data_IF_670857102926
#
_entry.id   IF_670857102926
#
_cell.length_a   1.000
_cell.length_b   1.000
_cell.length_c   1.000
_cell.angle_alpha   90.00
_cell.angle_beta   90.00
_cell.angle_gamma   90.00
#
_symmetry.space_group_name_H-M   'P 1'
#
loop_
_entity.id
_entity.type
_entity.pdbx_description
1 polymer ?
#
# COMPACT_ATOMS: atom_id res chain seq x y z
N UNK A 1 -2.57 -6.08 6.28
CA UNK A 1 -3.06 -4.53 6.35
C UNK A 1 -4.10 -4.31 6.84
N UNK A 2 -4.39 -4.08 8.00
CA UNK A 2 -6.08 -3.20 8.42
C UNK A 2 -6.36 -1.74 8.26
N UNK A 3 -7.04 -2.15 8.05
CA UNK A 3 -7.97 -0.08 7.65
C UNK A 3 -9.40 -0.04 7.65
N UNK A 4 -9.73 0.65 8.33
CA UNK A 4 -11.17 0.99 8.75
C UNK A 4 -11.92 1.15 7.44
N UNK A 5 -13.34 -0.06 7.04
CA UNK A 5 -14.25 0.06 6.19
C UNK A 5 -14.83 1.40 5.82
N UNK A 6 -15.14 2.28 5.20
CA UNK A 6 -15.83 3.34 4.94
C UNK A 6 -17.01 3.18 5.72
N UNK A 7 -17.12 4.07 6.61
CA UNK A 7 -18.61 4.18 7.34
C UNK A 7 -19.56 5.81 7.16
N UNK A 8 -20.56 5.70 6.19
CA UNK A 8 -21.18 7.08 5.52
C UNK A 8 -20.23 7.75 5.12
N UNK A 9 -21.33 8.83 4.71
CA UNK A 9 -20.54 9.64 3.93
C UNK A 9 -19.24 10.82 4.59
N UNK A 10 -18.73 10.76 5.76
CA UNK A 10 -17.82 11.25 6.67
C UNK A 10 -16.60 10.58 6.63
N UNK A 11 -16.94 9.03 6.02
CA UNK A 11 -15.33 8.03 5.97
C UNK A 11 -14.89 8.21 4.75
N UNK A 12 -13.41 8.28 5.33
CA UNK A 12 -12.50 8.12 3.68
C UNK A 12 -11.95 7.04 3.70
N UNK A 13 -12.31 6.47 2.53
CA UNK A 13 -11.60 5.49 1.84
C UNK A 13 -10.35 5.17 2.21
N UNK A 14 -9.45 3.96 2.33
CA UNK A 14 -8.29 3.28 1.95
C UNK A 14 -8.19 2.07 1.42
N UNK A 15 -6.84 2.18 0.34
CA UNK A 15 -6.81 1.13 -0.62
C UNK A 15 -5.22 1.26 -0.44
N UNK A 16 -4.66 -0.41 -0.54
CA UNK A 16 -3.38 -0.64 -0.86
C UNK A 16 -2.83 -0.78 -2.17
N UNK A 17 -2.03 -0.10 -2.87
CA UNK A 17 -1.29 0.19 -4.10
C UNK A 17 -0.32 -0.34 -3.85
N UNK A 18 0.45 -1.30 -4.87
CA UNK A 18 1.48 -1.91 -4.76
C UNK A 18 2.72 -0.23 -6.44
N UNK A 19 3.46 0.31 -5.75
CA UNK A 19 3.90 1.09 -6.80
C UNK A 19 5.65 0.31 -7.47
N UNK A 20 5.31 0.58 -8.92
CA UNK A 20 6.62 -0.23 -9.57
C UNK A 20 8.42 0.19 -9.38
N UNK A 21 8.14 1.81 -8.87
CA UNK A 21 9.47 2.26 -8.48
C UNK A 21 9.72 3.42 -7.30
N UNK A 22 10.86 3.48 -6.63
CA UNK A 22 11.28 4.63 -6.19
C UNK A 22 10.45 6.07 -6.25
N UNK A 23 10.86 6.24 -7.95
CA UNK A 23 10.10 7.68 -8.14
C UNK A 23 8.71 7.58 -8.46
N UNK A 24 8.20 6.85 -8.62
CA UNK A 24 7.02 6.85 -8.49
C UNK A 24 6.35 7.14 -7.47
N UNK A 25 7.12 6.17 -6.41
CA UNK A 25 6.51 6.20 -4.70
C UNK A 25 6.87 7.78 -3.72
N UNK A 26 8.00 8.06 -4.56
CA UNK A 26 8.57 9.66 -3.78
C UNK A 26 7.24 10.51 -4.55
N UNK A 27 6.80 10.25 -5.85
CA UNK A 27 5.98 11.20 -6.06
C UNK A 27 4.69 11.03 -6.19
N UNK A 28 4.00 10.16 -5.35
CA UNK A 28 2.83 9.44 -5.50
C UNK A 28 2.09 8.95 -7.09
N UNK A 29 2.85 9.19 -7.72
CA UNK A 29 2.42 8.56 -9.18
C UNK A 29 1.91 7.14 -8.99
N UNK A 30 0.62 7.26 -9.03
CA UNK A 30 -0.11 5.79 -9.22
C UNK A 30 -0.78 5.33 -10.67
N UNK A 31 -0.14 6.17 -11.94
CA UNK A 31 -0.17 5.85 -13.42
C UNK A 31 -0.29 4.19 -13.42
N UNK A 32 0.67 4.16 -13.18
CA UNK A 32 1.51 2.74 -13.13
C UNK A 32 0.89 2.21 -12.11
N UNK A 33 0.67 2.13 -10.75
CA UNK A 33 0.15 1.38 -9.72
C UNK A 33 -0.34 0.40 -9.52
N UNK A 34 -0.17 -0.82 -9.30
CA UNK A 34 -1.18 -2.22 -9.11
C UNK A 34 -1.83 -1.91 -8.28
N UNK A 35 -3.07 -2.02 -7.65
CA UNK A 35 -4.34 -1.96 -6.72
C UNK A 35 -4.34 -2.98 -6.43
N UNK A 36 -4.14 -3.41 -4.99
CA UNK A 36 -4.16 -4.86 -3.94
C UNK A 36 -4.93 -5.19 -3.72
N UNK A 37 -5.37 -4.02 -2.92
CA UNK A 37 -6.87 -3.84 -2.02
C UNK A 37 -7.64 -2.62 -2.48
N UNK A 38 -8.90 -3.15 -2.44
CA UNK A 38 -9.73 -1.91 -2.60
C UNK A 38 -10.65 -1.21 -0.95
N UNK A 39 -11.07 -0.47 -0.95
CA UNK A 39 -11.80 0.46 0.33
C UNK A 39 -12.61 -0.44 1.41
N UNK A 40 -13.06 -1.78 1.32
CA UNK A 40 -13.51 -3.20 1.86
C UNK A 40 -12.88 -3.89 2.39
N UNK A 41 -11.31 -4.18 1.68
CA UNK A 41 -11.13 -5.14 2.05
C UNK A 41 -9.94 -5.04 3.32
N UNK A 42 -9.81 -4.09 3.82
CA UNK A 42 -8.73 -3.84 5.10
C UNK A 42 -9.53 -3.98 6.09
N UNK A 43 -11.05 -4.63 6.07
CA UNK A 43 -11.78 -4.62 7.06
C UNK A 43 -12.06 -6.53 7.81
N UNK A 44 -12.26 -6.69 9.16
CA UNK A 44 -12.12 -7.85 9.26
C UNK A 44 -10.58 -8.46 9.58
N UNK A 45 -10.02 -9.63 8.93
CA UNK A 45 -8.89 -9.94 9.34
C UNK A 45 -7.88 -9.28 8.17
N UNK A 46 -8.72 -8.17 7.11
CA UNK A 46 -7.82 -7.51 6.42
C UNK A 46 -7.17 -8.13 5.15
N UNK A 47 -5.85 -7.53 4.67
CA UNK A 47 -5.93 -7.80 3.33
C UNK A 47 -3.99 -8.23 3.13
N UNK A 48 -3.50 -9.39 2.93
CA UNK A 48 -2.38 -9.57 3.37
C UNK A 48 -1.39 -9.79 1.48
N UNK A 49 -0.50 -9.60 2.01
CA UNK A 49 1.16 -9.90 0.69
C UNK A 49 1.76 -10.37 1.18
N UNK A 50 2.48 -11.30 -0.08
CA UNK A 50 3.70 -12.19 0.26
C UNK A 50 4.75 -11.19 -0.55
N UNK A 51 5.56 -11.02 0.38
CA UNK A 51 7.02 -10.29 -0.18
C UNK A 51 8.00 -11.83 -0.57
N UNK A 52 7.87 -12.12 -1.82
CA UNK A 52 8.60 -13.20 -2.30
C UNK A 52 9.87 -12.91 -2.70
N UNK A 53 10.16 -11.72 -3.09
CA UNK A 53 11.68 -11.79 -3.95
C UNK A 53 12.28 -10.50 -2.84
N UNK A 54 13.94 -10.83 -3.24
CA UNK A 54 14.74 -10.10 -3.20
C UNK A 54 14.56 -8.34 -3.50
N UNK A 55 13.43 -7.95 -3.44
CA UNK A 55 13.90 -6.57 -3.74
C UNK A 55 13.08 -5.56 -3.05
N UNK A 56 12.92 -3.78 -3.07
CA UNK A 56 12.32 -3.23 -2.17
C UNK A 56 10.59 -3.24 -3.03
N UNK A 57 9.47 -3.30 -2.23
CA UNK A 57 8.38 -3.26 -2.13
C UNK A 57 7.34 -2.40 -1.92
N UNK A 58 6.94 -1.00 -2.20
CA UNK A 58 6.75 0.26 -2.34
C UNK A 58 5.06 0.40 -2.70
N UNK A 59 4.47 0.46 -1.13
CA UNK A 59 2.70 0.40 -0.55
C UNK A 59 2.54 1.91 -0.51
N UNK A 60 1.53 2.12 -0.88
CA UNK A 60 0.68 3.84 -1.12
C UNK A 60 -0.79 3.21 -0.56
N UNK A 61 -1.36 4.57 -0.15
CA UNK A 61 -3.32 4.36 -0.28
C UNK A 61 -2.97 5.14 -1.73
N UNK A 62 -4.16 4.67 -2.39
CA UNK A 62 -4.95 5.10 -4.00
C UNK A 62 -5.73 6.09 -3.79
N UNK A 63 -6.38 6.13 -3.15
CA UNK A 63 -7.79 6.78 -2.39
C UNK A 63 -7.61 8.61 -2.44
N UNK A 64 -8.49 9.29 -2.83
CA UNK A 64 -8.92 10.64 -3.02
C UNK A 64 -7.13 11.29 -3.60
N UNK A 65 -7.74 10.35 -5.33
CA UNK A 65 -6.56 10.61 -6.14
C UNK A 65 -5.13 11.11 -6.00
N UNK A 66 -5.03 9.59 -4.74
CA UNK A 66 -2.94 10.17 -4.04
C UNK A 66 -3.01 11.14 -3.45
N UNK A 67 -4.35 11.62 -3.05
CA UNK A 67 -4.12 12.44 -1.82
C UNK A 67 -3.36 11.75 -0.54
N UNK A 68 -3.75 10.63 -0.39
CA UNK A 68 -3.56 9.95 1.02
C UNK A 68 -2.39 9.72 1.08
N UNK A 69 -1.87 9.25 -0.13
CA UNK A 69 -0.25 9.17 -0.02
C UNK A 69 0.78 10.33 -0.25
N UNK A 70 0.65 11.46 -0.84
CA UNK A 70 0.81 12.26 -0.68
C UNK A 70 1.16 13.45 0.40
N UNK A 71 0.07 14.05 0.80
CA UNK A 71 -0.48 15.03 1.74
C UNK A 71 -0.53 14.26 2.99
N UNK A 72 -1.33 12.89 2.92
CA UNK A 72 -1.61 12.07 4.15
C UNK A 72 -0.66 11.54 4.57
N UNK A 73 0.44 11.21 3.59
CA UNK A 73 1.95 10.14 3.80
C UNK A 73 1.26 8.73 4.23
N UNK A 74 0.58 8.20 3.88
CA UNK A 74 0.21 6.77 3.71
C UNK A 74 0.47 6.22 2.57
N UNK A 75 1.80 5.67 3.18
CA UNK A 75 3.09 5.30 2.19
C UNK A 75 3.97 4.38 2.75
N UNK A 76 4.57 3.58 2.37
CA UNK A 76 5.84 2.52 2.90
C UNK A 76 6.16 1.88 2.20
N UNK A 77 7.51 1.84 2.60
CA UNK A 77 8.25 0.49 1.59
C UNK A 77 8.72 -0.52 2.62
N UNK A 78 9.10 -1.54 2.05
CA UNK A 78 9.64 -2.83 2.53
C UNK A 78 10.56 -3.35 1.32
N UNK A 79 11.76 -3.39 2.29
CA UNK A 79 13.15 -4.79 1.37
C UNK A 79 13.07 -5.98 2.59
N UNK A 80 12.55 -7.08 1.81
CA UNK A 80 13.04 -7.77 2.62
C UNK A 80 14.12 -8.70 2.70
N UNK A 81 14.54 -9.26 3.85
CA UNK A 81 16.44 -9.33 4.24
C UNK A 81 16.32 -10.35 3.76
N UNK A 82 17.60 -11.13 3.05
CA UNK A 82 17.51 -12.13 2.28
C UNK A 82 17.62 -13.08 4.38
N UNK A 83 16.89 -14.45 4.21
CA UNK A 83 16.96 -15.35 5.23
C UNK A 83 18.81 -15.51 5.41
N UNK A 84 19.12 -15.50 6.67
CA UNK A 84 20.56 -15.74 6.40
C UNK A 84 20.29 -17.18 7.31
N UNK A 85 20.79 -18.23 6.65
CA UNK A 85 20.95 -19.68 6.42
C UNK A 85 20.58 -19.88 8.04
N UNK A 86 20.13 -19.97 8.79
CA UNK A 86 20.34 -20.15 10.14
C UNK A 86 21.51 -21.57 10.00
N UNK A 87 22.60 -21.90 9.85
CA UNK A 87 23.44 -23.09 10.16
C UNK A 87 23.15 -23.24 11.70
#
# INVERSE_FOLDING_TARGET
FKYDPPVGNDSHPHSVYQLPDLRSFVKCDLSNAKQLSNATQGAGEGFEVVLDKWQPYYFACGESNGFHCDVGRMKFFVLPMLRAWRT
#
